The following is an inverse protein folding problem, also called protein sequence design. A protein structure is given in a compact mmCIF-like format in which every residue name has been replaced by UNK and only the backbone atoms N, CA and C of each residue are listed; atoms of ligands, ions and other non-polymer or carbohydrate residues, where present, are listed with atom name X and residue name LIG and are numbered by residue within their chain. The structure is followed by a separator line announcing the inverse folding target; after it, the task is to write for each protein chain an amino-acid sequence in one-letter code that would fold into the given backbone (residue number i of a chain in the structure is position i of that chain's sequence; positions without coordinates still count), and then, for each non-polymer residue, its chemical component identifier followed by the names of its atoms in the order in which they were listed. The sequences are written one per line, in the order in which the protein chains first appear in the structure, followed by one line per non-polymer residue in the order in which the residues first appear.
data_IF_072770854927
#
_entry.id   IF_072770854927
#
_cell.length_a   1.000
_cell.length_b   1.000
_cell.length_c   1.000
_cell.angle_alpha   90.00
_cell.angle_beta   90.00
_cell.angle_gamma   90.00
#
_symmetry.space_group_name_H-M   'P 1'
#
loop_
_entity.id
_entity.type
_entity.pdbx_description
1 polymer ?
#
# COMPACT_ATOMS: atom_id res chain seq x y z
N UNK A 1 -12.40 -0.51 -20.77
CA UNK A 1 -13.36 -1.25 -19.71
C UNK A 1 -12.21 -2.11 -19.15
N UNK A 2 -11.86 -2.32 -17.66
CA UNK A 2 -11.35 -3.52 -17.21
C UNK A 2 -12.37 -4.33 -16.05
N UNK A 3 -12.14 -5.57 -15.93
CA UNK A 3 -13.13 -6.30 -15.46
C UNK A 3 -11.99 -7.49 -14.83
N UNK A 4 -12.70 -7.93 -13.60
CA UNK A 4 -11.78 -9.14 -12.48
C UNK A 4 -12.65 -9.89 -12.44
N UNK A 5 -12.44 -11.19 -13.14
CA UNK A 5 -13.01 -12.29 -12.31
C UNK A 5 -12.82 -12.66 -10.70
N UNK A 6 -13.40 -12.92 -10.03
CA UNK A 6 -12.69 -13.43 -8.63
C UNK A 6 -13.78 -14.11 -8.12
N UNK A 7 -13.68 -15.76 -8.39
CA UNK A 7 -14.65 -16.68 -8.78
C UNK A 7 -16.50 -16.36 -8.82
N UNK A 8 -17.11 -16.16 -8.09
CA UNK A 8 -18.51 -15.30 -8.47
C UNK A 8 -18.81 -14.03 -8.34
N UNK A 9 -17.52 -13.28 -7.77
CA UNK A 9 -17.94 -11.82 -7.84
C UNK A 9 -17.41 -11.70 -9.23
N UNK A 10 -17.93 -10.27 -9.91
CA UNK A 10 -17.20 -9.61 -11.06
C UNK A 10 -16.83 -8.01 -10.44
N UNK A 11 -15.63 -7.53 -10.71
CA UNK A 11 -15.31 -6.04 -10.26
C UNK A 11 -14.97 -5.45 -11.42
N UNK A 12 -14.83 -4.18 -11.77
CA UNK A 12 -15.10 -3.33 -13.12
C UNK A 12 -14.57 -1.48 -12.81
N UNK A 13 -13.25 -1.67 -13.36
CA UNK A 13 -12.40 -0.46 -13.71
C UNK A 13 -12.90 0.20 -14.52
N UNK A 14 -12.83 1.66 -14.70
CA UNK A 14 -12.43 2.23 -16.14
C UNK A 14 -10.94 3.07 -16.43
N UNK A 15 -10.38 2.52 -17.84
CA UNK A 15 -9.62 3.39 -17.27
C UNK A 15 -9.42 4.18 -18.82
N UNK A 16 -9.31 5.47 -18.51
CA UNK A 16 -9.79 6.55 -19.64
C UNK A 16 -8.14 6.83 -20.30
N UNK A 17 -7.77 6.21 -21.29
CA UNK A 17 -6.26 7.01 -21.99
C UNK A 17 -6.56 7.59 -22.64
N UNK A 18 -7.52 8.15 -23.65
CA UNK A 18 -7.62 9.51 -24.64
C UNK A 18 -8.69 10.90 -23.94
N UNK A 19 -8.46 10.61 -22.53
CA UNK A 19 -9.33 11.61 -21.86
C UNK A 19 -7.89 12.66 -21.57
N UNK A 20 -8.22 13.47 -20.41
CA UNK A 20 -7.01 14.71 -20.43
C UNK A 20 -7.55 14.90 -18.54
N UNK A 21 -6.35 15.75 -18.31
CA UNK A 21 -6.45 15.73 -16.89
C UNK A 21 -6.09 14.79 -15.71
N UNK A 22 -6.95 14.57 -14.42
CA UNK A 22 -6.89 13.45 -13.47
C UNK A 22 -7.09 11.79 -14.16
N UNK A 23 -7.98 12.09 -15.11
CA UNK A 23 -8.79 10.66 -15.20
C UNK A 23 -7.41 9.99 -16.42
N UNK A 24 -6.80 10.86 -17.31
CA UNK A 24 -5.20 10.24 -17.86
C UNK A 24 -4.22 9.84 -16.73
N UNK A 25 -4.03 10.66 -15.82
CA UNK A 25 -2.78 10.50 -14.84
C UNK A 25 -3.47 9.37 -14.07
N UNK A 26 -4.51 8.81 -14.01
CA UNK A 26 -4.87 7.54 -13.37
C UNK A 26 -5.02 6.77 -14.53
N UNK A 27 -5.14 6.52 -15.18
CA UNK A 27 -5.05 5.91 -15.71
C UNK A 27 -3.50 5.43 -16.47
N UNK A 28 -2.95 6.56 -16.67
CA UNK A 28 -1.22 6.36 -17.35
C UNK A 28 -0.98 5.41 -15.86
N UNK A 29 -0.94 5.92 -14.74
CA UNK A 29 -0.47 5.50 -13.04
C UNK A 29 -1.01 3.38 -13.43
N UNK A 30 -2.23 3.51 -13.61
CA UNK A 30 -2.68 2.09 -13.75
C UNK A 30 -1.87 1.40 -14.77
N UNK A 31 -1.51 1.72 -16.13
CA UNK A 31 -0.81 1.34 -16.89
C UNK A 31 0.90 0.83 -16.57
N UNK A 32 1.20 2.13 -16.01
CA UNK A 32 2.62 1.92 -15.69
C UNK A 32 2.97 0.55 -14.29
N UNK A 33 1.91 0.18 -13.88
CA UNK A 33 1.65 -0.88 -12.51
C UNK A 33 1.79 -2.06 -13.39
N UNK A 34 1.35 -2.57 -14.59
CA UNK A 34 0.95 -3.52 -15.21
C UNK A 34 1.87 -3.97 -16.49
N UNK A 35 2.19 -2.76 -17.21
CA UNK A 35 3.28 -2.88 -18.23
C UNK A 35 4.51 -1.99 -17.90
N UNK A 36 4.91 -2.62 -16.72
CA UNK A 36 6.76 -2.06 -15.98
C UNK A 36 7.87 -2.13 -17.62
N UNK A 37 8.25 -0.95 -17.89
CA UNK A 37 9.08 -1.02 -19.39
C UNK A 37 8.25 -1.02 -20.57
N UNK A 38 7.16 -0.80 -20.86
CA UNK A 38 6.40 -0.25 -21.62
C UNK A 38 5.93 1.30 -21.61
N UNK A 39 6.06 2.02 -22.77
CA UNK A 39 5.50 3.57 -22.23
C UNK A 39 4.01 3.16 -22.25
N UNK A 40 3.41 4.55 -21.31
CA UNK A 40 2.18 4.83 -21.50
C UNK A 40 1.12 5.18 -23.28
N UNK A 41 0.61 4.15 -23.61
CA UNK A 41 0.00 4.61 -24.70
C UNK A 41 -0.64 5.87 -24.58
N UNK A 42 -0.89 6.14 -25.86
CA UNK A 42 -1.46 8.08 -26.49
C UNK A 42 -2.68 7.43 -26.65
N UNK A 43 -3.33 6.00 -27.27
CA UNK A 43 -4.82 5.88 -27.92
C UNK A 43 -5.56 4.44 -27.07
N UNK A 44 -6.58 4.70 -27.13
CA UNK A 44 -7.27 3.09 -26.95
C UNK A 44 -6.72 2.20 -28.35
N UNK A 45 -6.46 2.65 -28.71
CA UNK A 45 -6.25 1.37 -29.90
C UNK A 45 -4.29 0.99 -29.63
N UNK A 46 -3.71 1.65 -29.49
CA UNK A 46 -2.50 1.08 -28.99
C UNK A 46 -2.50 0.69 -27.46
N UNK A 47 -3.39 0.78 -26.91
CA UNK A 47 -3.28 -0.05 -25.42
C UNK A 47 -3.83 -1.33 -26.17
N UNK A 48 -4.84 -1.44 -26.61
CA UNK A 48 -5.49 -2.76 -26.92
C UNK A 48 -4.60 -3.48 -27.49
N UNK A 49 -3.15 -3.37 -28.52
CA UNK A 49 -2.46 -3.93 -29.10
C UNK A 49 -1.46 -4.59 -28.02
N UNK A 50 -1.33 -3.80 -27.37
CA UNK A 50 -0.28 -4.15 -25.81
C UNK A 50 -1.34 -5.06 -24.67
N UNK A 51 -2.13 -5.25 -24.68
CA UNK A 51 -3.41 -6.03 -23.43
C UNK A 51 -2.07 -7.57 -23.27
N UNK A 52 -1.69 -8.12 -24.43
CA UNK A 52 -0.77 -9.42 -23.81
C UNK A 52 0.60 -9.04 -22.76
N UNK A 53 0.93 -7.59 -22.70
CA UNK A 53 1.83 -7.26 -21.98
C UNK A 53 1.54 -7.29 -20.53
N UNK A 54 0.21 -6.60 -20.57
CA UNK A 54 -0.07 -6.29 -19.04
C UNK A 54 0.04 -7.75 -18.02
N UNK A 55 0.57 -7.42 -16.90
CA UNK A 55 0.55 -8.73 -15.67
C UNK A 55 -0.65 -8.50 -15.41
N UNK A 56 -1.31 -9.72 -15.25
CA UNK A 56 -2.42 -9.94 -14.65
C UNK A 56 -2.71 -10.31 -12.93
N UNK A 57 -2.81 -9.06 -12.75
CA UNK A 57 -2.71 -9.30 -10.89
C UNK A 57 -3.53 -10.49 -10.25
N UNK A 58 -3.26 -11.21 -9.49
CA UNK A 58 -3.07 -12.24 -8.48
C UNK A 58 -4.78 -12.29 -7.48
N UNK A 59 -4.19 -11.08 -6.67
CA UNK A 59 -5.46 -10.51 -6.10
C UNK A 59 -5.54 -8.80 -6.30
N UNK A 60 -6.92 -8.40 -6.17
CA UNK A 60 -7.11 -7.27 -5.63
C UNK A 60 -7.72 -6.84 -4.48
N UNK A 61 -7.46 -5.41 -3.95
CA UNK A 61 -7.98 -4.95 -3.41
C UNK A 61 -8.95 -4.22 -3.55
N UNK A 62 -10.27 -4.22 -2.99
CA UNK A 62 -11.74 -3.68 -3.07
C UNK A 62 -12.10 -3.12 -1.84
N UNK A 63 -13.23 -1.52 -1.85
CA UNK A 63 -13.51 -1.00 -1.08
C UNK A 63 -15.08 -0.43 -1.50
N UNK A 64 -16.05 -0.53 -0.74
CA UNK A 64 -16.98 0.15 -1.03
C UNK A 64 -16.54 2.16 -0.89
N UNK A 65 -16.93 2.29 -1.71
CA UNK A 65 -17.98 3.96 -2.49
C UNK A 65 -19.18 3.99 -2.91
N UNK A 66 -19.45 4.40 -1.61
CA UNK A 66 -20.77 5.25 -1.76
C UNK A 66 -21.63 3.84 -2.51
N UNK A 67 -22.74 3.62 -3.17
CA UNK A 67 -23.19 2.33 -4.23
C UNK A 67 -22.69 1.22 -4.74
N UNK A 68 -21.19 1.41 -4.77
CA UNK A 68 -20.28 1.72 -5.43
C UNK A 68 -18.78 0.64 -5.27
N UNK A 69 -18.41 -0.45 -6.15
CA UNK A 69 -17.09 -1.26 -5.26
C UNK A 69 -15.95 -0.30 -6.06
N UNK A 70 -15.10 0.20 -5.27
CA UNK A 70 -14.10 0.38 -6.04
C UNK A 70 -12.83 0.23 -5.75
N UNK A 71 -11.79 -0.31 -7.01
CA UNK A 71 -10.66 -1.42 -6.57
C UNK A 71 -9.78 -0.34 -6.36
N UNK A 72 -9.32 -0.35 -5.21
CA UNK A 72 -7.98 0.69 -4.55
C UNK A 72 -6.54 -0.50 -4.54
N UNK A 73 -6.48 -1.22 -4.84
CA UNK A 73 -5.28 -1.99 -4.98
C UNK A 73 -4.97 -3.61 -6.06
N UNK A 74 -3.77 -3.36 -6.04
CA UNK A 74 -3.31 -4.86 -7.11
C UNK A 74 -2.18 -5.14 -6.24
N UNK A 75 -2.57 -6.99 -6.17
CA UNK A 75 -1.24 -7.98 -5.81
C UNK A 75 -0.69 -8.68 -7.15
N UNK A 76 0.53 -7.84 -7.82
CA UNK A 76 0.89 -8.85 -8.61
C UNK A 76 2.16 -9.96 -8.15
N UNK A 77 1.70 -11.23 -8.15
CA UNK A 77 2.28 -12.63 -7.76
C UNK A 77 3.62 -12.16 -8.50
N UNK A 78 4.90 -12.05 -8.10
CA UNK A 78 6.09 -12.81 -8.49
C UNK A 78 6.10 -13.97 -8.24
N UNK A 79 6.74 -14.27 -9.76
CA UNK A 79 7.33 -15.72 -10.19
C UNK A 79 7.91 -16.33 -8.74
N UNK A 80 7.01 -17.33 -7.28
CA UNK A 80 7.55 -17.47 -6.70
C UNK A 80 8.76 -18.17 -6.88
N UNK A 81 10.07 -17.48 -6.75
CA UNK A 81 11.24 -18.32 -6.62
C UNK A 81 10.68 -18.31 -4.92
N UNK A 82 10.36 -20.32 -4.77
CA UNK A 82 10.50 -20.27 -2.70
C UNK A 82 12.09 -19.92 -3.16
N UNK A 83 12.71 -19.23 -2.05
CA UNK A 83 13.97 -19.14 -1.44
C UNK A 83 13.30 -20.61 -0.03
N UNK A 84 14.20 -21.72 -0.60
CA UNK A 84 14.41 -22.37 0.28
C UNK A 84 14.59 -22.30 1.41
N UNK A 85 13.61 -22.46 2.28
CA UNK A 85 14.16 -21.98 3.70
C UNK A 85 15.55 -23.04 4.36
N UNK A 86 16.76 -22.08 3.86
CA UNK A 86 18.01 -22.67 4.58
C UNK A 86 17.81 -22.48 6.30
N UNK A 87 16.67 -23.43 6.87
CA UNK A 87 17.11 -23.36 8.45
C UNK A 87 18.37 -24.17 8.52
N UNK A 88 19.51 -23.80 8.94
CA UNK A 88 20.60 -24.30 9.50
C UNK A 88 20.11 -24.99 10.57
N UNK A 89 20.78 -26.75 10.26
CA UNK A 89 20.16 -27.49 10.61
C UNK A 89 20.62 -27.63 12.13
N UNK A 90 20.28 -27.90 13.40
CA UNK A 90 20.78 -27.51 14.78
C UNK A 90 21.47 -28.56 14.95
N UNK A 91 22.97 -28.07 14.80
CA UNK A 91 23.83 -28.75 15.40
C UNK A 91 24.16 -28.05 16.90
N UNK A 92 23.50 -28.54 17.54
CA UNK A 92 23.71 -28.53 18.94
C UNK A 92 25.18 -28.43 19.66
N UNK A 93 25.91 -27.72 20.23
CA UNK A 93 26.74 -27.88 21.13
C UNK A 93 26.84 -27.74 22.68
N UNK A 94 26.79 -29.01 23.74
CA UNK A 94 26.26 -28.44 24.57
C UNK A 94 27.42 -28.37 26.11
N UNK A 95 28.19 -27.14 25.75
CA UNK A 95 29.56 -27.23 26.29
C UNK A 95 29.74 -25.83 27.28
N UNK A 96 28.63 -24.90 27.72
CA UNK A 96 28.75 -23.81 28.52
C UNK A 96 27.99 -24.06 29.98
N UNK A 97 27.45 -25.37 30.43
CA UNK A 97 27.02 -25.13 31.74
C UNK A 97 28.43 -25.12 32.85
N UNK A 98 28.87 -23.85 33.21
CA UNK A 98 29.50 -23.26 34.07
C UNK A 98 29.72 -22.06 35.16
N UNK A 99 29.12 -21.98 35.86
CA UNK A 99 29.79 -21.06 37.04
C UNK A 99 28.61 -20.07 37.48
N UNK A 100 27.72 -20.52 38.31
CA UNK A 100 27.10 -19.26 39.20
C UNK A 100 27.45 -18.19 39.95
N UNK A 101 27.31 -17.28 40.03
CA UNK A 101 26.54 -16.63 41.30
C UNK A 101 25.75 -15.50 41.22
N UNK A 102 24.88 -14.85 42.09
CA UNK A 102 23.91 -14.01 42.58
C UNK A 102 24.76 -12.61 42.78
N UNK A 103 23.87 -11.18 42.18
CA UNK A 103 23.76 -10.21 42.62
C UNK A 103 22.35 -9.54 42.59
N UNK A 104 21.66 -9.52 44.30
CA UNK A 104 20.65 -9.14 43.98
C UNK A 104 20.80 -7.44 44.75
N UNK A 105 20.16 -6.71 44.17
CA UNK A 105 19.85 -5.63 44.26
C UNK A 105 18.86 -4.29 43.38
N UNK A 106 17.69 -4.59 43.76
CA UNK A 106 17.06 -3.61 43.25
C UNK A 106 17.29 -2.27 44.21
N UNK A 107 17.13 -0.70 43.31
CA UNK A 107 16.61 -0.12 44.08
C UNK A 107 15.86 0.80 42.44
N UNK A 108 14.49 1.23 43.04
CA UNK A 108 13.32 2.13 42.34
C UNK A 108 14.22 3.18 42.81
N UNK A 109 13.85 4.31 41.18
CA UNK A 109 13.00 5.54 41.41
C UNK A 109 13.82 6.51 40.31
N UNK A 110 12.76 7.27 39.43
CA UNK A 110 13.17 8.18 38.67
C UNK A 110 11.65 8.69 37.76
N UNK A 111 10.69 8.80 38.17
CA UNK A 111 9.60 8.69 37.48
C UNK A 111 10.02 10.66 36.61
N UNK A 112 9.87 10.24 35.32
CA UNK A 112 9.78 11.66 34.60
C UNK A 112 8.69 11.92 34.06
N UNK A 113 8.16 13.47 34.01
CA UNK A 113 6.67 13.92 33.84
C UNK A 113 6.61 13.74 31.99
N UNK A 114 5.33 13.56 31.84
CA UNK A 114 4.75 13.72 30.67
C UNK A 114 5.07 15.25 30.47
N UNK A 115 5.49 15.66 29.23
CA UNK A 115 4.97 17.06 28.73
C UNK A 115 4.18 17.13 27.40
N UNK A 116 2.88 17.37 27.64
CA UNK A 116 1.75 18.11 27.26
C UNK A 116 1.96 19.44 26.27
N UNK A 117 2.38 18.59 25.28
CA UNK A 117 2.33 19.62 24.09
C UNK A 117 1.12 19.71 23.07
N UNK A 118 0.05 20.79 24.51
CA UNK A 118 -1.08 20.96 23.48
C UNK A 118 -1.03 22.62 22.76
N UNK A 119 -0.58 22.51 21.82
CA UNK A 119 -0.78 23.57 20.49
C UNK A 119 -1.64 23.89 19.94
N UNK A 120 -2.46 25.34 20.91
CA UNK A 120 -3.51 25.75 20.41
C UNK A 120 -3.02 26.93 19.59
N UNK A 121 -3.21 27.06 18.39
CA UNK A 121 -3.11 28.29 17.75
C UNK A 121 -4.20 29.30 17.72
N UNK A 122 -3.95 30.90 18.12
CA UNK A 122 -5.48 31.34 18.34
C UNK A 122 -5.55 31.75 16.30
N UNK A 123 -6.62 31.08 16.76
CA UNK A 123 -7.25 31.99 14.59
C UNK A 123 -8.06 33.36 14.71
N UNK A 124 -7.62 34.79 14.76
CA UNK A 124 -8.01 35.86 14.84
C UNK A 124 -9.08 35.58 13.28
N UNK A 125 -10.28 35.12 13.37
CA UNK A 125 -11.10 35.89 11.80
C UNK A 125 -11.86 37.26 12.24
N UNK A 126 -11.56 38.29 11.60
CA UNK A 126 -12.65 39.72 11.34
C UNK A 126 -13.19 39.99 10.42
N UNK A 127 -13.82 40.78 10.14
CA UNK A 127 -14.98 41.83 9.25
C UNK A 127 -15.81 40.63 8.27
N UNK A 128 -16.70 41.23 8.49
CA UNK A 128 -17.81 41.90 7.76
C UNK A 128 -19.10 42.44 8.33
N UNK A 129 -19.45 43.67 9.48
CA UNK A 129 -20.29 44.63 8.28
C UNK A 129 -21.48 43.60 7.43
N UNK A 130 -22.50 44.39 7.94
CA UNK A 130 -23.33 45.86 8.19
C UNK A 130 -23.92 46.36 7.00
N UNK A 131 -25.24 46.32 7.34
CA UNK A 131 -26.37 46.91 6.54
C UNK A 131 -27.38 46.28 5.34
N UNK A 132 -28.76 45.86 5.25
CA UNK A 132 -29.70 47.51 5.18
C UNK A 132 -31.02 46.52 5.84
#
# INVERSE_FOLDING_TARGET
KVTYSCGLATYSEWVCLEHQGYARQKAAEWWRKRAPGCPVPMSVAEALAQTSRLARPSNISVRPSGRYLEISGYRFAACAHPTPASAPSATGNLAALAGSNRGSAAPTRGATPAASGSAALPVRTSAMGGRA
#
